data_IF_399675440882
#
_entry.id   IF_399675440882
#
_cell.length_a   1.000
_cell.length_b   1.000
_cell.length_c   1.000
_cell.angle_alpha   90.00
_cell.angle_beta   90.00
_cell.angle_gamma   90.00
#
_symmetry.space_group_name_H-M   'P 1'
#
loop_
_entity.id
_entity.type
_entity.pdbx_description
1 polymer ?
#
# COMPACT_ATOMS: atom_id res chain seq x y z
N UNK A 1 -24.22 7.42 -21.79
CA UNK A 1 -22.53 8.23 -21.71
C UNK A 1 -21.42 7.44 -21.39
N UNK A 2 -20.60 7.50 -21.56
CA UNK A 2 -19.48 6.15 -20.93
C UNK A 2 -18.92 7.02 -19.73
N UNK A 3 -19.61 8.32 -19.30
CA UNK A 3 -19.07 8.99 -17.96
C UNK A 3 -19.77 8.17 -16.49
N UNK A 4 -20.85 7.79 -17.05
CA UNK A 4 -22.44 7.47 -16.04
C UNK A 4 -21.88 5.95 -15.82
N UNK A 5 -21.36 5.34 -17.08
CA UNK A 5 -21.16 4.11 -16.83
C UNK A 5 -19.88 3.56 -15.82
N UNK A 6 -19.01 4.81 -16.49
CA UNK A 6 -17.50 4.18 -15.56
C UNK A 6 -17.71 4.66 -13.74
N UNK A 7 -19.39 5.64 -13.37
CA UNK A 7 -19.70 5.79 -12.28
C UNK A 7 -19.82 4.71 -11.57
N UNK A 8 -21.22 4.39 -12.05
CA UNK A 8 -21.96 2.66 -12.25
C UNK A 8 -20.81 1.87 -11.82
N UNK A 9 -19.88 1.16 -12.75
CA UNK A 9 -18.99 0.06 -12.26
C UNK A 9 -18.13 0.82 -11.19
N UNK A 10 -17.60 2.07 -10.91
CA UNK A 10 -16.91 2.41 -9.61
C UNK A 10 -17.85 1.34 -8.18
N UNK A 11 -18.88 2.55 -8.46
CA UNK A 11 -20.13 2.45 -7.07
C UNK A 11 -20.54 0.62 -7.16
N UNK A 12 -20.65 0.06 -7.99
CA UNK A 12 -20.72 -1.57 -7.83
C UNK A 12 -18.97 -2.19 -7.08
N UNK A 13 -18.16 -1.59 -7.61
CA UNK A 13 -16.45 -1.97 -6.98
C UNK A 13 -16.91 -2.13 -5.54
N UNK A 14 -17.44 -1.28 -4.86
CA UNK A 14 -17.60 -0.39 -3.37
C UNK A 14 -18.34 -1.15 -2.73
N UNK A 15 -19.72 -1.14 -3.67
CA UNK A 15 -20.86 -2.20 -2.86
C UNK A 15 -20.39 -3.55 -2.61
N UNK A 16 -20.23 -4.53 -3.89
CA UNK A 16 -19.11 -5.62 -3.39
C UNK A 16 -18.09 -5.42 -2.41
N UNK A 17 -17.01 -4.42 -2.10
CA UNK A 17 -16.11 -4.16 -0.87
C UNK A 17 -16.96 -4.62 0.21
N UNK A 18 -18.49 -3.39 0.68
CA UNK A 18 -19.17 -3.40 1.43
C UNK A 18 -19.27 -4.46 1.90
N UNK A 19 -20.35 -5.62 0.86
CA UNK A 19 -21.00 -6.63 0.98
C UNK A 19 -19.95 -7.79 1.26
N UNK A 20 -18.41 -8.22 0.91
CA UNK A 20 -17.76 -9.20 1.10
C UNK A 20 -16.71 -9.38 2.13
N UNK A 21 -15.96 -7.52 2.10
CA UNK A 21 -15.14 -7.41 2.89
C UNK A 21 -14.94 -7.21 4.17
N UNK A 22 -15.98 -6.47 4.71
CA UNK A 22 -16.09 -5.67 6.53
C UNK A 22 -15.58 -6.70 7.54
N UNK A 23 -15.81 -8.34 7.34
CA UNK A 23 -15.45 -9.08 8.46
C UNK A 23 -13.75 -9.21 7.85
N UNK A 24 -13.09 -9.10 6.75
CA UNK A 24 -11.61 -9.48 6.70
C UNK A 24 -10.61 -7.83 7.10
N UNK A 25 -11.53 -6.76 6.59
CA UNK A 25 -11.00 -5.53 7.36
C UNK A 25 -10.86 -5.87 8.52
N UNK A 26 -12.37 -5.90 9.34
CA UNK A 26 -11.96 -5.75 10.73
C UNK A 26 -11.09 -6.68 11.53
N UNK A 27 -10.64 -8.20 11.25
CA UNK A 27 -9.73 -8.72 11.50
C UNK A 27 -8.51 -8.44 10.86
N UNK A 28 -8.35 -7.99 10.01
CA UNK A 28 -6.73 -7.41 9.59
C UNK A 28 -6.63 -6.05 10.81
N UNK A 29 -7.86 -5.41 10.88
CA UNK A 29 -7.28 -4.27 11.92
C UNK A 29 -7.38 -4.64 13.37
N UNK A 30 -7.77 -5.95 13.71
CA UNK A 30 -8.21 -6.34 15.01
C UNK A 30 -6.11 -7.14 15.38
N UNK A 31 -5.48 -7.43 14.94
CA UNK A 31 -4.36 -8.55 13.96
C UNK A 31 -3.17 -7.16 14.19
N UNK A 32 -3.01 -5.71 13.39
CA UNK A 32 -2.96 -4.21 13.61
C UNK A 32 -3.18 -4.18 14.96
N UNK A 33 -3.81 -3.97 15.88
CA UNK A 33 -4.01 -3.38 17.20
C UNK A 33 -3.42 -4.14 18.14
N UNK A 34 -3.58 -5.34 18.15
CA UNK A 34 -2.96 -6.79 18.91
C UNK A 34 -1.34 -6.61 19.10
N UNK A 35 -1.26 -6.17 18.26
CA UNK A 35 0.89 -5.95 17.68
C UNK A 35 1.27 -4.95 18.15
N UNK A 36 0.22 -3.85 17.67
CA UNK A 36 0.71 -2.80 18.82
C UNK A 36 0.68 -2.49 19.75
N UNK A 37 -0.74 -2.96 20.72
CA UNK A 37 -0.63 -2.83 21.68
C UNK A 37 0.44 -3.88 22.61
N UNK A 38 0.93 -4.69 22.05
CA UNK A 38 2.23 -5.76 22.69
C UNK A 38 3.64 -4.49 22.43
N UNK A 39 3.91 -3.47 21.58
CA UNK A 39 4.54 -2.36 21.65
C UNK A 39 5.28 -3.06 20.66
N UNK A 40 4.85 -3.37 19.52
CA UNK A 40 5.35 -3.60 17.98
C UNK A 40 5.01 -3.28 17.21
N UNK A 41 5.68 -2.90 15.61
CA UNK A 41 5.13 -2.51 14.53
C UNK A 41 4.50 -3.05 13.87
N UNK A 42 3.84 -2.28 13.12
CA UNK A 42 2.93 -3.13 11.52
C UNK A 42 3.85 -2.69 10.96
N UNK A 43 4.38 -3.25 9.89
CA UNK A 43 5.18 -3.05 8.86
C UNK A 43 4.37 -3.38 7.24
N UNK A 44 4.55 -2.52 6.77
CA UNK A 44 3.26 -1.97 5.75
C UNK A 44 4.31 -1.54 4.71
N UNK A 45 4.68 -2.65 3.41
CA UNK A 45 5.34 -2.35 2.11
C UNK A 45 4.43 -2.27 0.78
N UNK A 46 4.59 -1.84 -0.04
CA UNK A 46 4.64 -1.56 -1.72
C UNK A 46 5.15 -0.97 -2.67
N UNK A 47 5.18 -1.48 -3.47
CA UNK A 47 6.46 -0.57 -5.08
C UNK A 47 4.45 -0.31 -5.64
N UNK A 48 5.58 1.15 -6.57
CA UNK A 48 4.52 1.94 -7.84
C UNK A 48 3.72 2.37 -6.91
N UNK A 49 2.49 2.43 -7.51
CA UNK A 49 0.78 2.90 -7.10
C UNK A 49 0.62 2.14 -5.52
N UNK A 50 0.96 1.12 -5.25
CA UNK A 50 0.54 0.18 -3.63
C UNK A 50 1.37 0.69 -2.96
N UNK A 51 2.15 1.98 -3.34
CA UNK A 51 2.21 2.60 -1.71
C UNK A 51 1.72 4.11 -1.51
N UNK A 52 0.72 3.97 -1.88
CA UNK A 52 -0.41 5.03 -1.90
C UNK A 52 -1.18 4.83 -0.55
N UNK A 53 -2.00 3.56 -0.47
CA UNK A 53 -2.80 3.35 0.42
C UNK A 53 -1.46 3.19 2.01
N UNK A 54 -0.23 3.16 1.54
CA UNK A 54 0.57 3.00 2.83
C UNK A 54 1.01 4.42 3.01
N UNK A 55 1.29 5.37 2.41
CA UNK A 55 1.20 6.60 2.92
C UNK A 55 0.23 7.88 3.46
N UNK A 56 -1.46 6.94 2.92
CA UNK A 56 -2.70 7.27 3.81
C UNK A 56 -2.36 6.69 5.04
N UNK A 57 -2.07 5.49 5.42
CA UNK A 57 -2.07 5.12 6.94
C UNK A 57 -1.19 5.58 7.27
N UNK A 58 0.16 6.13 7.38
CA UNK A 58 1.48 6.60 7.81
C UNK A 58 2.28 7.09 7.41
N UNK A 59 2.99 8.88 7.37
CA UNK A 59 2.57 9.45 8.47
C UNK A 59 1.09 10.43 8.29
N UNK A 60 0.38 10.38 8.46
CA UNK A 60 -0.55 11.34 8.73
C UNK A 60 -0.93 12.09 9.56
N UNK A 61 -1.63 13.34 9.54
CA UNK A 61 -2.44 14.05 10.74
C UNK A 61 -3.33 13.24 11.31
N UNK A 62 -3.67 12.96 12.53
CA UNK A 62 -4.84 12.18 12.85
C UNK A 62 -4.29 10.49 12.29
N UNK A 63 -2.86 9.89 11.82
CA UNK A 63 -3.08 8.91 12.22
C UNK A 63 -2.42 8.25 13.39
N UNK A 64 -2.61 6.62 13.21
CA UNK A 64 -2.46 6.19 14.49
C UNK A 64 -0.58 5.44 14.31
N UNK A 65 0.20 5.91 15.55
CA UNK A 65 1.31 5.50 16.07
C UNK A 65 1.41 4.33 16.37
N UNK A 66 2.35 3.35 15.40
CA UNK A 66 2.67 1.93 15.54
C UNK A 66 2.72 0.83 13.90
N UNK A 67 1.92 2.04 12.95
CA UNK A 67 2.66 1.60 11.52
C UNK A 67 3.61 2.10 11.53
N UNK A 68 4.78 1.37 10.47
CA UNK A 68 5.66 1.64 10.23
C UNK A 68 5.97 1.28 8.40
N UNK A 69 5.89 2.66 8.08
CA UNK A 69 6.08 2.32 6.32
C UNK A 69 7.11 2.25 6.24
N UNK A 70 7.32 0.79 5.51
CA UNK A 70 8.46 0.79 4.20
C UNK A 70 8.06 1.03 2.71
N UNK A 71 8.46 2.79 2.93
CA UNK A 71 8.42 3.34 1.28
C UNK A 71 9.63 3.70 0.83
N UNK A 72 10.25 2.57 -0.24
CA UNK A 72 11.94 2.54 -0.36
C UNK A 72 11.83 3.42 -1.92
N UNK A 73 12.66 4.36 -1.80
CA UNK A 73 12.52 5.48 -3.43
C UNK A 73 12.67 4.86 -4.64
N UNK A 74 13.54 3.60 -5.06
CA UNK A 74 13.34 2.89 -6.13
C UNK A 74 12.40 2.09 -6.18
N UNK A 75 11.44 2.18 -5.07
CA UNK A 75 9.76 1.30 -5.73
C UNK A 75 8.87 2.23 -5.76
N UNK A 76 9.45 3.55 -5.48
CA UNK A 76 8.12 4.73 -5.59
C UNK A 76 8.20 5.64 -6.26
N UNK A 77 9.95 5.59 -6.91
CA UNK A 77 9.96 6.67 -8.02
C UNK A 77 9.84 6.19 -9.43
N UNK A 78 8.68 6.28 -10.24
CA UNK A 78 8.46 5.47 -11.64
C UNK A 78 8.31 6.32 -12.82
N UNK A 79 8.50 7.41 -12.56
CA UNK A 79 7.92 8.54 -13.60
C UNK A 79 9.12 8.61 -14.29
N UNK A 80 10.45 8.63 -14.46
CA UNK A 80 11.73 8.83 -15.67
C UNK A 80 11.81 7.22 -16.14
N UNK A 81 11.40 7.69 -17.68
CA UNK A 81 11.57 6.87 -18.30
C UNK A 81 12.75 6.32 -18.51
N UNK A 82 13.95 6.91 -18.80
CA UNK A 82 15.79 6.83 -18.40
C UNK A 82 16.60 6.90 -17.50
N UNK A 83 17.57 6.95 -17.24
CA UNK A 83 18.05 7.42 -16.09
C UNK A 83 18.44 6.55 -14.59
N UNK A 84 19.04 7.35 -13.98
CA UNK A 84 18.97 6.95 -12.52
C UNK A 84 17.09 6.59 -12.20
N UNK A 85 16.76 5.91 -11.29
CA UNK A 85 15.72 5.59 -10.37
C UNK A 85 14.62 5.58 -11.99
N UNK A 86 15.36 5.26 -13.05
CA UNK A 86 14.63 5.01 -14.32
C UNK A 86 13.15 3.96 -14.16
N UNK A 87 11.91 4.07 -14.69
CA UNK A 87 10.96 2.68 -14.95
C UNK A 87 11.99 1.17 -14.92
N UNK A 88 12.77 1.17 -16.04
CA UNK A 88 13.84 -0.25 -16.16
C UNK A 88 14.15 -0.50 -14.87
N UNK A 89 14.66 0.01 -14.04
CA UNK A 89 15.45 -0.34 -12.15
C UNK A 89 14.50 -0.44 -11.80
N UNK A 90 13.48 0.11 -11.74
CA UNK A 90 12.06 0.22 -10.89
C UNK A 90 11.70 -1.27 -11.05
N UNK A 91 11.43 -1.50 -12.36
CA UNK A 91 10.56 -3.00 -12.63
C UNK A 91 11.76 -4.06 -12.51
N UNK A 92 12.89 -3.96 -12.47
CA UNK A 92 13.73 -4.53 -12.52
C UNK A 92 14.02 -5.40 -10.65
N UNK A 93 14.08 -4.25 -10.07
CA UNK A 93 13.75 -4.28 -8.29
C UNK A 93 12.85 -5.09 -7.92
N UNK A 94 11.57 -4.78 -8.51
CA UNK A 94 10.29 -5.36 -8.00
C UNK A 94 10.07 -7.15 -8.60
N UNK A 95 11.06 -7.08 -9.38
CA UNK A 95 11.35 -8.51 -9.95
C UNK A 95 12.43 -9.11 -8.52
N UNK A 96 13.36 -8.59 -8.50
CA UNK A 96 14.71 -9.27 -7.32
C UNK A 96 13.99 -9.89 -5.96
N UNK A 97 13.79 -10.98 -5.78
CA UNK A 97 14.02 -11.94 -4.50
C UNK A 97 15.15 -11.61 -3.83
N UNK A 98 14.83 -11.67 -2.96
CA UNK A 98 15.70 -10.70 -1.29
C UNK A 98 15.86 -9.93 -0.97
N UNK A 99 15.22 -8.90 -1.91
CA UNK A 99 15.65 -6.84 -1.26
C UNK A 99 14.96 -6.41 -0.28
N UNK A 100 14.11 -7.75 0.55
CA UNK A 100 13.11 -7.41 1.65
C UNK A 100 14.15 -7.49 2.75
N UNK A 101 15.50 -8.45 2.48
CA UNK A 101 16.26 -8.22 3.58
C UNK A 101 17.41 -6.96 3.45
N UNK A 102 17.75 -6.14 2.90
CA UNK A 102 18.27 -5.33 2.76
C UNK A 102 17.59 -3.98 3.20
N UNK A 103 16.18 -3.98 3.26
CA UNK A 103 15.47 -3.16 4.03
C UNK A 103 15.06 -3.73 5.30
N UNK A 104 15.43 -4.27 5.66
CA UNK A 104 14.61 -5.24 7.16
C UNK A 104 16.00 -4.66 7.92
#
# INVERSE_FOLDING_TARGET
MLAKQWLENARSIMTCIEETQIDNISKAAELMADTIECKRWVHTFGCGHATLPIEEMYPRIGGFVGVHPMIELPLTFFTRITGEMGVHQFVFLERVEGYGREIM
#
